data_IF_250044068393
#
_entry.id   IF_250044068393
#
_cell.length_a   1.000
_cell.length_b   1.000
_cell.length_c   1.000
_cell.angle_alpha   90.00
_cell.angle_beta   90.00
_cell.angle_gamma   90.00
#
_symmetry.space_group_name_H-M   'P 1'
#
loop_
_entity.id
_entity.type
_entity.pdbx_description
1 polymer ?
#
# COMPACT_ATOMS: atom_id res chain seq x y z
N UNK A 1 0.02 -18.85 -8.24
CA UNK A 1 -1.44 -17.60 -7.93
C UNK A 1 -2.88 -18.51 -8.86
N UNK A 2 -3.79 -17.75 -8.33
CA UNK A 2 -4.59 -18.65 -9.14
C UNK A 2 -5.18 -19.93 -9.74
N UNK A 3 -5.20 -21.00 -8.76
CA UNK A 3 -5.53 -22.30 -9.79
C UNK A 3 -6.60 -22.61 -10.35
N UNK A 4 -7.77 -21.73 -10.32
CA UNK A 4 -9.07 -21.67 -10.68
C UNK A 4 -9.50 -20.66 -12.02
N UNK A 5 -8.34 -20.22 -12.61
CA UNK A 5 -8.47 -19.54 -13.24
C UNK A 5 -9.51 -18.46 -13.00
N UNK A 6 -9.94 -17.40 -11.99
CA UNK A 6 -10.60 -16.80 -11.62
C UNK A 6 -10.62 -15.38 -12.49
N UNK A 7 -11.23 -14.41 -11.49
CA UNK A 7 -11.62 -13.18 -12.42
C UNK A 7 -11.49 -11.64 -11.77
N UNK A 8 -11.20 -12.23 -10.50
CA UNK A 8 -11.15 -10.92 -9.69
C UNK A 8 -10.26 -10.50 -8.75
N UNK A 9 -9.47 -9.61 -7.86
CA UNK A 9 -8.44 -9.09 -8.28
C UNK A 9 -7.96 -9.97 -6.54
N UNK A 10 -8.65 -10.53 -5.85
CA UNK A 10 -8.18 -11.45 -4.89
C UNK A 10 -7.69 -12.38 -5.50
N UNK A 11 -7.71 -12.98 -6.23
CA UNK A 11 -6.71 -14.26 -7.37
C UNK A 11 -5.45 -13.35 -8.23
N UNK A 12 -5.07 -11.87 -8.02
CA UNK A 12 -3.73 -11.22 -8.05
C UNK A 12 -3.09 -11.55 -7.19
N UNK A 13 -3.33 -11.87 -6.22
CA UNK A 13 -2.16 -11.85 -4.89
C UNK A 13 -1.36 -12.85 -4.85
N UNK A 14 -0.06 -13.03 -4.64
CA UNK A 14 0.51 -13.99 -4.23
C UNK A 14 0.05 -15.41 -3.08
N UNK A 15 0.48 -16.06 -3.50
CA UNK A 15 -0.24 -17.50 -2.68
C UNK A 15 1.31 -18.26 -2.06
N UNK A 16 0.91 -18.33 -0.52
CA UNK A 16 0.14 -17.54 0.18
C UNK A 16 0.41 -15.94 0.30
N UNK A 17 -0.98 -15.16 0.72
CA UNK A 17 -1.21 -13.89 0.56
C UNK A 17 -0.40 -13.31 1.48
N UNK A 18 0.66 -11.97 0.84
CA UNK A 18 1.28 -11.83 1.95
C UNK A 18 0.70 -10.39 2.72
N UNK A 19 1.13 -9.87 4.01
CA UNK A 19 0.19 -8.42 4.70
C UNK A 19 -0.21 -7.30 4.47
N UNK A 20 0.90 -7.40 3.14
CA UNK A 20 0.36 -6.24 2.06
C UNK A 20 -0.43 -6.27 1.31
N UNK A 21 -0.61 -7.36 1.01
CA UNK A 21 -1.75 -7.98 0.16
C UNK A 21 -1.29 -8.00 -1.68
N UNK A 22 -1.57 -6.91 -1.98
CA UNK A 22 -0.53 -6.06 -3.29
C UNK A 22 0.46 -5.26 -3.40
N UNK A 23 1.16 -5.79 -3.83
CA UNK A 23 2.99 -5.02 -4.26
C UNK A 23 2.74 -3.71 -4.93
N UNK A 24 1.29 -2.84 -5.41
CA UNK A 24 1.52 -1.77 -6.25
C UNK A 24 -0.06 -1.64 -5.96
N UNK A 25 -0.67 -0.32 -6.48
CA UNK A 25 -1.94 -0.04 -6.62
C UNK A 25 -2.48 -0.52 -8.03
N UNK A 26 -3.41 -1.15 -7.80
CA UNK A 26 -4.41 -1.54 -8.83
C UNK A 26 -4.90 -0.31 -9.96
N UNK A 27 -4.90 -0.03 -10.80
CA UNK A 27 -5.81 0.48 -11.95
C UNK A 27 -6.53 -0.81 -12.17
N UNK A 28 -8.05 0.03 -11.43
CA UNK A 28 -9.24 -1.12 -12.02
C UNK A 28 -9.85 -0.20 -13.46
N UNK A 29 -9.92 -0.86 -14.26
CA UNK A 29 -10.80 -0.16 -15.42
C UNK A 29 -12.24 -1.11 -15.51
N UNK A 30 -12.19 -2.16 -15.25
CA UNK A 30 -13.31 -3.00 -15.06
C UNK A 30 -13.29 -4.04 -14.23
N UNK A 31 -15.00 -4.57 -13.79
CA UNK A 31 -15.36 -5.32 -12.73
C UNK A 31 -14.29 -6.23 -12.48
N UNK A 32 -14.47 -7.22 -13.97
CA UNK A 32 -13.46 -8.73 -14.09
C UNK A 32 -11.92 -7.98 -14.20
N UNK A 33 -11.07 -7.35 -13.58
CA UNK A 33 -9.75 -6.50 -14.14
C UNK A 33 -8.60 -7.51 -14.24
N UNK A 34 -8.90 -8.74 -13.26
CA UNK A 34 -7.91 -9.80 -13.41
C UNK A 34 -8.08 -10.85 -14.79
N UNK A 35 -9.57 -11.17 -14.41
CA UNK A 35 -10.05 -12.01 -16.28
C UNK A 35 -9.21 -11.05 -17.49
N UNK A 36 -9.74 -9.86 -17.32
CA UNK A 36 -9.12 -8.65 -18.50
C UNK A 36 -7.65 -8.44 -18.59
N UNK A 37 -7.01 -8.56 -18.00
CA UNK A 37 -5.36 -9.22 -18.27
C UNK A 37 -5.10 -10.02 -18.35
N UNK A 38 -5.50 -11.58 -18.45
CA UNK A 38 -5.25 -12.27 -18.98
C UNK A 38 -6.00 -12.62 -20.14
N UNK A 39 -7.04 -12.33 -20.30
CA UNK A 39 -7.96 -12.44 -21.60
C UNK A 39 -9.06 -11.09 -22.21
N UNK A 40 -8.42 -11.32 -24.06
CA UNK A 40 -8.88 -10.20 -24.64
C UNK A 40 -9.41 -10.73 -25.89
N UNK A 41 -10.09 -9.75 -26.80
CA UNK A 41 -10.30 -10.77 -28.16
C UNK A 41 -9.11 -10.53 -29.35
N UNK A 42 -9.40 -11.10 -30.45
CA UNK A 42 -8.99 -11.00 -31.04
C UNK A 42 -9.45 -10.10 -32.59
N UNK A 43 -9.00 -9.78 -33.74
CA UNK A 43 -9.77 -9.22 -34.77
C UNK A 43 -10.99 -9.81 -35.16
N UNK A 44 -11.22 -11.26 -34.92
CA UNK A 44 -12.67 -11.88 -35.11
C UNK A 44 -13.63 -11.59 -34.22
N UNK A 45 -12.95 -11.02 -33.24
CA UNK A 45 -14.23 -11.07 -31.69
C UNK A 45 -13.97 -12.21 -31.05
N UNK A 46 -13.56 -13.19 -30.68
CA UNK A 46 -13.31 -14.43 -29.82
C UNK A 46 -12.03 -14.15 -28.91
N UNK A 47 -12.68 -14.71 -27.97
CA UNK A 47 -12.11 -14.32 -26.42
C UNK A 47 -10.25 -15.35 -26.81
N UNK A 48 -9.54 -14.90 -26.75
CA UNK A 48 -8.38 -15.48 -26.47
C UNK A 48 -7.27 -15.17 -25.05
N UNK A 49 -6.60 -16.02 -24.52
CA UNK A 49 -5.49 -15.83 -23.72
C UNK A 49 -4.10 -14.67 -24.24
N UNK A 50 -3.91 -13.65 -23.25
CA UNK A 50 -2.71 -12.66 -23.84
C UNK A 50 -2.17 -12.78 -22.56
N UNK A 51 -2.18 -13.46 -21.39
CA UNK A 51 -1.35 -13.43 -20.53
C UNK A 51 -1.16 -14.44 -19.46
N UNK A 52 -0.47 -15.29 -18.89
CA UNK A 52 -0.72 -16.15 -17.87
C UNK A 52 -0.84 -15.48 -16.42
N UNK A 53 -1.80 -16.41 -15.33
CA UNK A 53 -1.95 -15.78 -14.54
C UNK A 53 -0.59 -15.26 -13.36
N UNK A 54 0.20 -15.97 -13.59
CA UNK A 54 1.90 -15.17 -12.87
C UNK A 54 2.50 -14.36 -13.30
N UNK A 55 2.39 -14.17 -15.08
CA UNK A 55 2.27 -12.41 -15.34
C UNK A 55 1.74 -11.63 -15.43
N UNK A 56 0.90 -11.49 -14.98
CA UNK A 56 -0.54 -10.60 -13.92
C UNK A 56 -0.49 -10.27 -13.03
N UNK A 57 -0.34 -11.39 -11.95
CA UNK A 57 -0.35 -11.54 -10.47
C UNK A 57 0.76 -10.84 -10.00
N UNK A 58 0.59 -10.58 -8.54
CA UNK A 58 1.44 -9.73 -7.43
C UNK A 58 2.33 -11.01 -6.99
N UNK A 59 3.55 -10.83 -7.14
CA UNK A 59 4.44 -11.76 -6.51
C UNK A 59 4.66 -11.81 -4.94
N UNK A 60 4.23 -10.33 -4.45
CA UNK A 60 4.22 -10.94 -3.00
C UNK A 60 5.45 -9.87 -2.57
N UNK A 61 7.16 -9.58 -3.18
CA UNK A 61 8.27 -9.35 -2.83
C UNK A 61 8.15 -7.77 -2.23
N UNK A 62 7.22 -7.07 -2.59
CA UNK A 62 7.19 -5.62 -2.32
C UNK A 62 7.40 -5.52 -1.00
N UNK A 63 8.75 -4.65 -0.34
CA UNK A 63 8.86 -4.46 1.26
C UNK A 63 8.88 -3.05 1.21
N UNK A 64 8.28 -2.32 0.23
CA UNK A 64 8.17 -0.55 0.69
C UNK A 64 6.19 -0.59 1.02
N UNK A 65 5.86 -1.22 1.56
CA UNK A 65 4.78 -1.09 1.63
C UNK A 65 4.76 -0.69 3.64
N UNK A 66 4.19 0.44 3.54
CA UNK A 66 3.73 0.96 4.74
C UNK A 66 2.68 0.05 5.52
N UNK A 67 2.80 -0.76 6.61
CA UNK A 67 1.14 -1.72 7.37
C UNK A 67 1.07 -0.66 8.66
N UNK A 68 -0.63 -0.78 9.21
CA UNK A 68 -0.63 -0.26 10.27
C UNK A 68 -0.37 -1.05 11.57
N UNK A 69 0.63 -0.01 12.45
CA UNK A 69 1.26 -1.01 13.70
C UNK A 69 -0.17 -1.23 14.38
N UNK A 70 0.23 -2.94 15.22
CA UNK A 70 -1.52 -3.85 16.08
C UNK A 70 -1.21 -3.08 17.25
N UNK A 71 -2.53 -2.58 17.79
CA UNK A 71 -3.00 -1.85 18.79
C UNK A 71 -3.79 -2.80 19.74
N UNK A 72 -3.11 -2.69 21.03
CA UNK A 72 -4.39 -3.59 22.19
C UNK A 72 -5.33 -2.69 22.43
N UNK A 73 -5.57 -1.75 22.22
CA UNK A 73 -6.76 -0.96 22.63
C UNK A 73 -8.21 -1.32 22.18
N UNK A 74 -8.27 -1.47 21.12
CA UNK A 74 -9.67 -2.29 20.56
C UNK A 74 -10.27 -3.32 21.34
N UNK A 75 -9.43 -4.21 21.68
CA UNK A 75 -9.82 -5.75 22.65
C UNK A 75 -10.17 -4.95 24.18
N UNK A 76 -9.45 -3.99 24.29
CA UNK A 76 -9.57 -3.49 25.60
C UNK A 76 -10.88 -2.93 25.88
N UNK A 77 -11.21 -1.68 24.77
CA UNK A 77 -12.82 -1.10 24.92
C UNK A 77 -13.48 -2.04 24.74
N UNK A 78 -13.41 -3.01 23.95
CA UNK A 78 -14.54 -4.18 23.91
C UNK A 78 -14.92 -4.80 24.87
N UNK A 79 -13.69 -5.15 25.72
CA UNK A 79 -14.26 -5.92 26.75
C UNK A 79 -14.95 -5.27 27.73
N UNK A 80 -15.34 -4.18 28.05
CA UNK A 80 -15.79 -3.02 28.56
C UNK A 80 -17.61 -3.42 28.18
N UNK A 81 -17.85 -3.81 27.10
CA UNK A 81 -19.55 -4.15 26.33
C UNK A 81 -20.03 -5.14 27.13
N UNK A 82 -19.40 -6.26 27.30
CA UNK A 82 -19.91 -7.12 27.86
C UNK A 82 -20.30 -6.98 29.25
N UNK A 83 -19.43 -6.17 29.55
CA UNK A 83 -19.15 -5.85 31.73
C UNK A 83 -20.55 -4.88 31.84
N UNK A 84 -21.16 -4.26 30.85
CA UNK A 84 -21.85 -3.45 30.62
C UNK A 84 -23.07 -3.85 30.09
N UNK A 85 -22.75 -4.95 29.42
CA UNK A 85 -24.19 -5.72 29.38
C UNK A 85 -24.88 -6.86 30.10
N UNK A 86 -23.78 -7.18 31.14
CA UNK A 86 -24.24 -8.24 31.91
C UNK A 86 -24.34 -7.20 33.16
N UNK A 87 -23.97 -5.79 33.53
CA UNK A 87 -24.44 -4.99 34.97
C UNK A 87 -25.89 -4.41 34.00
N UNK A 88 -26.19 -4.52 33.32
CA UNK A 88 -27.58 -3.43 32.86
C UNK A 88 -28.47 -5.15 33.51
N UNK A 89 -28.36 -6.27 33.27
CA UNK A 89 -29.57 -7.92 33.88
C UNK A 89 -28.95 -7.54 35.24
N UNK A 90 -28.03 -7.59 36.19
CA UNK A 90 -27.75 -7.93 37.48
C UNK A 90 -27.48 -7.15 38.38
N UNK A 91 -26.36 -6.13 38.16
CA UNK A 91 -26.14 -4.90 38.99
C UNK A 91 -25.61 -3.77 38.15
N UNK A 92 -26.18 -2.46 38.23
CA UNK A 92 -25.82 -1.44 37.83
C UNK A 92 -24.32 -0.97 38.16
N UNK A 93 -23.82 -1.32 38.91
CA UNK A 93 -22.85 -1.41 39.32
C UNK A 93 -21.79 -1.11 38.64
N UNK A 94 -21.64 -2.80 37.69
CA UNK A 94 -21.09 -3.49 37.02
C UNK A 94 -21.48 -2.37 35.79
N UNK A 95 -22.05 -1.51 35.43
CA UNK A 95 -21.99 -0.54 34.19
C UNK A 95 -20.58 0.35 34.31
N UNK A 96 -20.16 0.57 35.73
CA UNK A 96 -19.26 2.06 35.93
C UNK A 96 -17.95 1.36 35.75
N UNK A 97 -17.94 -0.10 35.97
CA UNK A 97 -16.61 -1.04 35.91
C UNK A 97 -16.64 -1.28 34.34
N UNK A 98 -17.70 -1.54 33.82
CA UNK A 98 -17.40 -1.97 32.34
C UNK A 98 -16.96 -0.33 31.68
N UNK A 99 -17.88 0.71 31.78
CA UNK A 99 -17.72 2.12 31.19
C UNK A 99 -16.27 2.45 31.36
N UNK A 100 -15.34 2.12 32.89
CA UNK A 100 -13.86 2.67 32.83
C UNK A 100 -13.20 1.90 31.72
N UNK A 101 -13.05 0.58 31.55
CA UNK A 101 -12.97 0.09 30.51
C UNK A 101 -13.11 0.56 29.36
N UNK A 102 -14.29 0.82 28.36
CA UNK A 102 -14.45 1.23 27.27
C UNK A 102 -13.96 2.69 27.17
N UNK A 103 -13.97 3.68 28.29
CA UNK A 103 -13.25 4.98 28.47
C UNK A 103 -11.61 5.03 28.63
N UNK A 104 -11.16 4.26 29.13
CA UNK A 104 -9.69 3.69 29.29
C UNK A 104 -9.15 3.44 27.96
N UNK A 105 -10.12 2.06 27.27
CA UNK A 105 -9.79 2.06 26.13
C UNK A 105 -9.51 2.79 25.01
N UNK A 106 -10.68 3.61 24.46
CA UNK A 106 -10.60 4.52 23.86
C UNK A 106 -9.53 5.68 24.13
N UNK A 107 -9.50 6.71 25.19
CA UNK A 107 -8.63 7.13 26.01
C UNK A 107 -6.92 6.79 25.32
N UNK A 108 -6.83 5.72 25.65
CA UNK A 108 -5.30 4.87 25.42
C UNK A 108 -5.16 4.55 23.81
N UNK A 109 -6.53 4.52 23.13
CA UNK A 109 -6.04 4.48 21.83
C UNK A 109 -6.10 5.87 20.90
N UNK A 110 -6.59 7.14 21.88
CA UNK A 110 -6.63 8.33 20.58
C UNK A 110 -5.27 8.66 21.10
N UNK A 111 -4.52 8.38 21.87
CA UNK A 111 -3.30 8.50 22.15
C UNK A 111 -2.17 7.73 21.97
N UNK A 112 -2.13 6.89 21.36
CA UNK A 112 -1.55 5.80 20.62
C UNK A 112 -1.01 6.32 19.65
N UNK A 113 0.51 6.70 19.30
CA UNK A 113 1.08 6.89 18.19
C UNK A 113 0.69 5.72 16.29
N UNK A 114 0.67 6.70 15.76
CA UNK A 114 0.26 5.87 14.21
C UNK A 114 1.02 4.92 13.88
N UNK A 115 2.34 5.33 14.27
CA UNK A 115 3.58 4.36 13.73
C UNK A 115 4.48 4.06 15.20
N UNK A 116 4.93 2.53 14.90
CA UNK A 116 6.03 2.76 15.80
C UNK A 116 6.92 2.82 15.68
N UNK A 117 7.66 3.74 16.62
CA UNK A 117 8.82 4.42 16.09
C UNK A 117 10.49 3.55 16.02
N UNK A 118 9.57 2.16 16.93
CA UNK A 118 10.62 1.08 16.84
C UNK A 118 11.03 0.38 15.65
N UNK A 119 9.81 0.56 14.61
CA UNK A 119 9.60 -0.44 13.35
C UNK A 119 11.06 -0.22 12.83
N UNK A 120 11.86 -0.86 13.13
CA UNK A 120 13.22 -0.80 12.25
C UNK A 120 13.16 0.27 10.98
N UNK A 121 13.79 1.35 11.03
CA UNK A 121 13.67 2.36 9.84
C UNK A 121 14.47 1.84 8.72
N UNK A 122 13.94 1.26 7.14
CA UNK A 122 14.67 1.37 6.45
C UNK A 122 14.11 2.93 6.07
N UNK A 123 14.79 4.08 6.39
CA UNK A 123 14.66 5.10 5.68
C UNK A 123 15.95 5.15 5.27
N UNK A 124 16.02 5.01 3.51
CA UNK A 124 16.89 5.49 3.16
C UNK A 124 16.81 7.06 2.81
N UNK A 125 17.37 7.94 3.60
CA UNK A 125 17.52 8.95 3.43
C UNK A 125 18.52 9.71 1.97
N UNK A 126 17.72 9.52 0.97
CA UNK A 126 17.78 10.04 -0.42
C UNK A 126 17.69 11.78 -0.07
N UNK A 127 19.07 12.32 0.37
CA UNK A 127 19.74 13.81 0.35
C UNK A 127 19.29 13.56 -0.82
N UNK A 128 18.36 14.75 -1.76
CA UNK A 128 18.50 15.48 -3.03
C UNK A 128 19.99 16.50 -3.00
N UNK A 129 21.35 15.60 -3.53
CA UNK A 129 22.22 15.98 -3.90
C UNK A 129 22.10 16.64 -5.43
N UNK A 130 21.90 17.99 -5.44
CA UNK A 130 21.93 18.94 -6.90
C UNK A 130 23.28 18.54 -7.25
N UNK A 131 23.83 17.83 -8.72
CA UNK A 131 24.72 17.77 -9.04
C UNK A 131 24.83 17.47 -10.56
N UNK A 132 24.44 18.95 -11.15
CA UNK A 132 24.69 19.17 -12.48
C UNK A 132 25.46 18.07 -13.50
N UNK A 133 24.36 18.48 -14.52
CA UNK A 133 24.61 17.39 -15.88
C UNK A 133 25.29 18.32 -16.84
N UNK A 134 26.42 18.06 -17.57
CA UNK A 134 26.86 18.84 -18.35
C UNK A 134 26.54 18.71 -19.61
N UNK A 135 25.45 19.62 -20.42
CA UNK A 135 25.44 19.84 -22.27
C UNK A 135 25.47 21.53 -22.45
N UNK A 136 25.86 22.44 -22.71
CA UNK A 136 25.59 22.55 -24.44
C UNK A 136 26.84 23.66 -25.14
N UNK A 137 27.33 23.42 -26.02
CA UNK A 137 28.87 24.12 -26.36
C UNK A 137 27.73 25.45 -26.97
N UNK A 138 28.40 26.93 -26.26
CA UNK A 138 28.44 27.98 -27.03
C UNK A 138 29.17 28.33 -27.65
N UNK A 139 28.55 28.13 -29.44
CA UNK A 139 29.11 29.15 -30.65
C UNK A 139 29.43 30.19 -30.72
N UNK A 140 30.42 31.22 -30.28
CA UNK A 140 31.23 32.46 -30.29
C UNK A 140 31.12 33.09 -31.85
N UNK A 141 30.07 33.50 -31.97
CA UNK A 141 30.38 33.86 -33.46
C UNK A 141 30.61 35.44 -32.73
N UNK A 142 32.22 35.83 -33.18
CA UNK A 142 32.69 37.17 -33.81
C UNK A 142 34.25 37.37 -32.71
N UNK A 143 35.31 36.70 -33.91
CA UNK A 143 36.51 37.15 -34.09
C UNK A 143 36.96 37.38 -34.89
N UNK A 144 36.39 38.52 -35.61
CA UNK A 144 36.91 38.94 -36.91
C UNK A 144 38.06 39.27 -36.59
N UNK A 145 39.37 39.28 -37.43
CA UNK A 145 40.45 40.30 -37.63
C UNK A 145 41.71 39.11 -37.46
N UNK A 146 41.96 38.37 -38.72
CA UNK A 146 43.28 38.72 -39.41
C UNK A 146 43.55 37.80 -40.42
N UNK A 147 43.34 38.16 -41.57
CA UNK A 147 44.17 37.37 -42.85
C UNK A 147 45.19 38.83 -43.64
N UNK A 148 45.89 38.72 -43.45
CA UNK A 148 47.07 39.26 -43.79
C UNK A 148 47.84 38.76 -44.74
N UNK A 149 48.17 38.81 -46.13
CA UNK A 149 48.90 37.90 -47.57
C UNK A 149 50.17 38.05 -46.75
N UNK A 150 51.03 36.71 -47.09
CA UNK A 150 52.10 36.60 -47.87
C UNK A 150 52.27 34.93 -48.01
#
# INVERSE_FOLDING_TARGET
PDPWDARSLEWMTASPVPEHNFDETIEVERQDEFWHRKWGKDETGRVVRRATAEEVAHDGSNTNVHLPSPSYWPIVAALGLPIIGYGLIYNLWLCVVGGLFVLGGLYGWVFEPVDDPNADGHHDDDSHGNSDEPRAEEIDENSSEEVSVD
#
